data_IF_274709084855
#
_entry.id   IF_274709084855
#
_cell.length_a   1.000
_cell.length_b   1.000
_cell.length_c   1.000
_cell.angle_alpha   90.00
_cell.angle_beta   90.00
_cell.angle_gamma   90.00
#
_symmetry.space_group_name_H-M   'P 1'
#
loop_
_entity.id
_entity.type
_entity.pdbx_description
1 polymer ?
#
# COMPACT_ATOMS: atom_id res chain seq x y z
N UNK A 1 17.38 -7.48 27.22
CA UNK A 1 16.63 -7.52 25.87
C UNK A 1 15.14 -7.78 26.57
N UNK A 2 13.82 -7.54 26.09
CA UNK A 2 12.27 -8.16 26.90
C UNK A 2 12.09 -8.65 26.05
N UNK A 3 11.69 -9.92 26.95
CA UNK A 3 10.75 -10.81 26.30
C UNK A 3 9.70 -10.56 25.25
N UNK A 4 8.90 -9.75 25.51
CA UNK A 4 7.48 -9.12 24.91
C UNK A 4 8.23 -8.53 23.50
N UNK A 5 9.81 -8.10 23.41
CA UNK A 5 9.83 -7.48 21.97
C UNK A 5 10.48 -8.78 20.80
N UNK A 6 10.78 -9.38 22.11
CA UNK A 6 11.75 -10.83 21.31
C UNK A 6 10.68 -11.92 20.54
N UNK A 7 9.29 -12.05 20.80
CA UNK A 7 8.42 -12.59 20.44
C UNK A 7 7.75 -11.95 19.38
N UNK A 8 7.58 -10.77 19.69
CA UNK A 8 6.83 -9.82 18.27
C UNK A 8 7.91 -10.17 17.03
N UNK A 9 8.73 -10.00 17.72
CA UNK A 9 9.83 -10.34 16.47
C UNK A 9 10.02 -11.69 15.37
N UNK A 10 9.83 -12.34 16.64
CA UNK A 10 9.70 -13.99 15.92
C UNK A 10 8.35 -14.66 15.27
N UNK A 11 7.44 -13.43 15.34
CA UNK A 11 6.40 -13.99 15.14
C UNK A 11 6.34 -13.13 13.61
N UNK A 12 6.86 -12.10 13.59
CA UNK A 12 7.19 -11.67 12.07
C UNK A 12 7.86 -12.39 11.39
N UNK A 13 9.01 -12.80 11.40
CA UNK A 13 9.48 -13.63 10.47
C UNK A 13 8.96 -14.66 9.96
N UNK A 14 8.00 -15.60 11.11
CA UNK A 14 7.18 -16.96 10.63
C UNK A 14 6.61 -16.37 9.63
N UNK A 15 5.54 -15.56 9.83
CA UNK A 15 4.13 -14.87 8.88
C UNK A 15 4.89 -14.46 7.30
N UNK A 16 6.31 -13.76 7.63
CA UNK A 16 7.23 -13.35 6.61
C UNK A 16 7.50 -14.15 5.71
N UNK A 17 8.11 -15.81 5.98
CA UNK A 17 8.07 -16.63 5.26
C UNK A 17 6.60 -17.48 4.80
N UNK A 18 5.61 -17.28 5.62
CA UNK A 18 4.48 -17.90 5.02
C UNK A 18 4.14 -17.27 3.84
N UNK A 19 3.99 -15.66 3.92
CA UNK A 19 3.85 -14.53 2.69
C UNK A 19 4.62 -15.07 1.75
N UNK A 20 5.70 -15.37 1.75
CA UNK A 20 6.93 -15.63 0.85
C UNK A 20 6.11 -16.94 0.11
N UNK A 21 5.64 -18.07 0.96
CA UNK A 21 5.24 -19.21 0.28
C UNK A 21 4.13 -19.20 -0.35
N UNK A 22 3.47 -18.57 0.35
CA UNK A 22 1.85 -17.83 -0.80
C UNK A 22 2.21 -16.96 -1.69
N UNK A 23 2.80 -16.00 -2.06
CA UNK A 23 3.11 -15.23 -3.08
C UNK A 23 4.03 -15.35 -4.06
N UNK A 24 4.88 -16.48 -3.66
CA UNK A 24 6.24 -17.33 -4.86
C UNK A 24 5.32 -18.14 -5.98
N UNK A 25 4.52 -18.26 -5.95
CA UNK A 25 4.06 -18.92 -7.13
C UNK A 25 3.00 -17.78 -8.04
N UNK A 26 2.91 -16.78 -7.49
CA UNK A 26 2.43 -15.34 -8.38
C UNK A 26 3.68 -14.76 -9.04
N UNK A 27 4.31 -14.64 -8.18
CA UNK A 27 6.22 -14.07 -8.64
C UNK A 27 6.28 -14.47 -9.93
N UNK A 28 6.13 -16.49 -9.83
CA UNK A 28 6.56 -16.81 -10.99
C UNK A 28 6.45 -16.56 -12.17
N UNK A 29 4.85 -16.72 -11.98
CA UNK A 29 3.72 -16.57 -12.77
C UNK A 29 3.54 -15.14 -14.05
N UNK A 30 3.96 -13.81 -13.11
CA UNK A 30 3.98 -12.87 -13.62
C UNK A 30 5.52 -12.29 -13.97
N UNK A 31 6.18 -13.11 -13.62
CA UNK A 31 7.76 -13.12 -14.67
C UNK A 31 7.69 -13.73 -15.97
N UNK A 32 6.82 -14.88 -16.22
CA UNK A 32 6.42 -15.19 -17.38
C UNK A 32 5.60 -14.83 -18.20
N UNK A 33 4.78 -14.56 -17.29
CA UNK A 33 3.23 -13.91 -18.52
C UNK A 33 3.61 -12.15 -19.02
N UNK A 34 4.66 -11.40 -17.84
CA UNK A 34 4.34 -10.16 -18.92
C UNK A 34 5.56 -10.45 -19.83
N UNK A 35 5.28 -9.60 -20.80
CA UNK A 35 5.97 -9.19 -21.95
C UNK A 35 7.48 -8.53 -20.86
N UNK A 36 8.42 -8.72 -20.47
CA UNK A 36 9.54 -8.21 -19.56
C UNK A 36 10.60 -7.61 -20.53
N UNK A 37 10.58 -8.28 -22.10
CA UNK A 37 11.31 -7.41 -23.21
C UNK A 37 11.02 -6.39 -23.22
N UNK A 38 9.60 -5.60 -23.79
CA UNK A 38 8.88 -4.87 -23.45
C UNK A 38 8.76 -3.52 -22.58
N UNK A 39 8.81 -3.73 -21.72
CA UNK A 39 8.83 -3.09 -20.20
C UNK A 39 10.32 -3.29 -19.52
N UNK A 40 11.58 -3.39 -19.76
CA UNK A 40 12.87 -3.30 -19.29
C UNK A 40 12.97 -2.96 -17.82
N UNK A 41 11.84 -1.95 -17.13
CA UNK A 41 12.04 -1.25 -15.91
C UNK A 41 11.28 -2.12 -15.43
N UNK A 42 10.22 -2.57 -15.33
CA UNK A 42 8.98 -3.28 -15.01
C UNK A 42 9.94 -4.98 -14.78
N UNK A 43 10.87 -5.26 -15.89
CA UNK A 43 11.15 -6.44 -15.98
C UNK A 43 12.37 -6.27 -15.01
N UNK A 44 12.81 -5.69 -15.05
CA UNK A 44 14.06 -5.81 -13.61
C UNK A 44 13.45 -5.88 -12.02
N UNK A 45 12.38 -5.33 -11.97
CA UNK A 45 12.03 -5.30 -10.66
C UNK A 45 11.21 -6.80 -10.78
N UNK A 46 10.51 -7.56 -11.55
CA UNK A 46 9.73 -8.85 -11.08
C UNK A 46 11.03 -9.87 -10.92
N UNK A 47 12.44 -9.40 -11.58
CA UNK A 47 13.70 -9.88 -11.46
C UNK A 47 13.92 -9.93 -10.08
N UNK A 48 13.88 -8.95 -9.15
CA UNK A 48 14.27 -8.49 -7.83
C UNK A 48 13.03 -9.30 -6.82
N UNK A 49 11.76 -9.28 -7.31
CA UNK A 49 10.84 -9.77 -6.74
C UNK A 49 11.17 -11.54 -6.53
N UNK A 50 11.55 -12.43 -7.53
CA UNK A 50 12.09 -13.86 -8.17
C UNK A 50 13.20 -14.23 -7.09
N UNK A 51 13.94 -13.13 -6.97
CA UNK A 51 15.03 -13.12 -6.41
C UNK A 51 14.69 -12.79 -4.73
N UNK A 52 13.67 -12.50 -3.73
CA UNK A 52 13.30 -12.03 -3.05
C UNK A 52 13.86 -10.69 -1.68
N UNK A 53 14.48 -9.90 -2.96
CA UNK A 53 15.48 -8.72 -2.51
C UNK A 53 14.49 -7.98 -1.84
N UNK A 54 13.47 -7.55 -1.99
CA UNK A 54 12.69 -6.87 -1.17
C UNK A 54 12.32 -7.33 0.07
N UNK A 55 12.02 -8.45 0.00
CA UNK A 55 11.98 -9.50 1.30
C UNK A 55 12.53 -9.64 2.00
N UNK A 56 13.97 -9.87 1.75
CA UNK A 56 15.18 -9.79 2.33
C UNK A 56 15.84 -8.69 2.84
N UNK A 57 15.40 -7.51 2.18
CA UNK A 57 15.87 -5.92 2.81
C UNK A 57 14.44 -5.87 3.74
N UNK A 58 13.18 -5.95 3.48
CA UNK A 58 12.76 -6.19 5.35
C UNK A 58 12.79 -6.81 6.12
N UNK A 59 13.19 -8.00 6.17
CA UNK A 59 13.27 -8.87 7.10
C UNK A 59 15.01 -8.29 8.17
N UNK A 60 15.86 -7.59 7.13
CA UNK A 60 17.10 -6.94 7.69
C UNK A 60 16.66 -5.78 8.04
N UNK A 61 15.94 -5.12 7.56
CA UNK A 61 15.49 -3.98 7.69
C UNK A 61 15.00 -3.64 9.16
N UNK A 62 13.97 -4.81 9.00
CA UNK A 62 13.08 -4.69 10.43
C UNK A 62 13.90 -5.40 11.72
N UNK A 63 15.07 -6.49 11.08
CA UNK A 63 16.06 -6.71 12.15
C UNK A 63 16.87 -6.17 12.96
N UNK A 64 17.54 -4.64 12.03
CA UNK A 64 18.60 -4.25 12.18
C UNK A 64 17.58 -2.78 13.07
N UNK A 65 16.55 -1.92 12.45
CA UNK A 65 16.26 -0.89 12.99
C UNK A 65 15.24 -1.06 13.69
N UNK A 66 15.88 -0.54 15.31
CA UNK A 66 15.18 -1.01 16.22
C UNK A 66 13.61 0.44 16.85
N UNK A 67 13.69 1.10 15.29
CA UNK A 67 12.66 2.33 15.56
C UNK A 67 11.67 1.62 14.03
N UNK A 68 11.43 0.38 13.94
CA UNK A 68 10.48 -0.01 13.00
C UNK A 68 9.35 -0.41 13.91
N UNK A 69 8.12 -0.08 13.97
CA UNK A 69 6.84 -1.16 14.78
C UNK A 69 6.00 -1.71 14.09
N UNK A 70 5.44 -2.84 14.50
CA UNK A 70 4.18 -3.31 13.78
C UNK A 70 2.92 -1.60 14.26
N UNK A 71 2.19 -2.22 13.27
CA UNK A 71 0.59 -1.47 13.13
C UNK A 71 0.13 -1.34 14.59
N UNK A 72 -0.21 -0.74 15.45
CA UNK A 72 -1.05 -0.39 16.53
C UNK A 72 -2.47 -0.66 16.59
N UNK A 73 -3.27 -1.98 17.47
CA UNK A 73 -4.67 -2.70 16.97
C UNK A 73 -5.45 -1.21 17.27
N UNK A 74 -5.31 0.00 17.28
CA UNK A 74 -6.35 1.04 16.29
C UNK A 74 -6.10 1.75 15.45
N UNK A 75 -4.72 1.59 14.94
CA UNK A 75 -4.30 1.28 13.33
C UNK A 75 -4.63 0.62 12.77
N UNK A 76 -4.46 -0.93 12.85
CA UNK A 76 -5.47 -2.08 12.00
C UNK A 76 -6.77 -2.29 12.69
N UNK A 77 -7.60 -1.83 13.56
CA UNK A 77 -9.17 -1.69 13.48
C UNK A 77 -9.66 -0.83 12.03
N UNK A 78 -8.96 0.54 12.28
CA UNK A 78 -9.37 1.53 11.00
C UNK A 78 -9.19 0.59 9.84
N UNK A 79 -7.91 0.19 9.83
CA UNK A 79 -7.75 -0.29 8.37
C UNK A 79 -8.36 -1.27 7.79
N UNK A 80 -8.96 -2.31 8.83
CA UNK A 80 -10.55 -3.05 8.74
C UNK A 80 -11.62 -2.59 8.22
N UNK A 81 -11.75 -1.64 9.06
CA UNK A 81 -13.05 -0.84 8.52
C UNK A 81 -12.84 -0.71 6.78
N UNK A 82 -11.73 -0.12 6.35
CA UNK A 82 -11.40 0.18 5.05
C UNK A 82 -11.28 -0.82 4.04
N UNK A 83 -10.01 -2.15 4.19
CA UNK A 83 -9.81 -2.93 3.19
C UNK A 83 -10.11 -4.07 3.91
N UNK A 84 -10.98 -4.45 4.85
CA UNK A 84 -11.05 -5.72 5.23
C UNK A 84 -9.97 -6.57 5.31
N UNK A 85 -10.25 -7.32 4.95
CA UNK A 85 -9.05 -8.94 4.59
C UNK A 85 -7.86 -8.38 4.13
N UNK A 86 -8.49 -7.13 2.92
CA UNK A 86 -7.35 -7.49 1.81
C UNK A 86 -5.76 -6.77 1.79
N UNK A 87 -5.52 -6.82 2.82
CA UNK A 87 -4.09 -6.60 3.54
C UNK A 87 -3.75 -7.49 4.76
N UNK A 88 -3.05 -7.65 4.57
CA UNK A 88 -2.22 -8.92 5.42
C UNK A 88 -1.22 -8.08 6.40
N UNK A 89 -2.22 -7.30 7.60
CA UNK A 89 -1.58 -6.21 8.19
C UNK A 89 -0.65 -6.35 9.44
N UNK A 90 -0.69 -7.60 9.65
CA UNK A 90 0.50 -8.20 10.42
C UNK A 90 1.54 -8.19 9.77
N UNK A 91 2.00 -8.18 9.15
CA UNK A 91 3.06 -7.80 8.60
C UNK A 91 3.38 -6.69 7.71
N UNK A 92 2.95 -5.58 7.84
CA UNK A 92 2.94 -4.25 7.97
C UNK A 92 3.41 -3.62 8.80
N UNK A 93 4.71 -2.66 8.86
CA UNK A 93 5.91 -1.90 9.69
C UNK A 93 5.41 -0.69 9.41
N UNK A 94 6.17 0.34 10.64
CA UNK A 94 5.84 1.68 10.17
C UNK A 94 7.44 2.20 10.98
N UNK A 95 8.47 2.66 9.77
CA UNK A 95 10.09 3.43 10.19
C UNK A 95 9.58 5.05 10.55
N UNK A 96 9.19 5.17 11.16
CA UNK A 96 8.91 6.88 11.94
C UNK A 96 10.37 7.61 11.63
N UNK A 97 11.44 7.20 11.52
CA UNK A 97 12.80 7.32 11.68
C UNK A 97 13.80 7.33 10.06
N UNK A 98 12.79 7.17 8.86
CA UNK A 98 13.52 7.01 7.89
C UNK A 98 14.02 8.07 7.26
N UNK A 99 15.13 7.83 7.13
CA UNK A 99 16.11 9.57 6.61
C UNK A 99 15.91 9.38 4.97
N UNK A 100 16.20 8.34 3.92
CA UNK A 100 16.08 8.55 3.04
C UNK A 100 14.44 9.20 2.37
N UNK A 101 14.42 10.01 1.73
CA UNK A 101 13.47 10.76 1.06
C UNK A 101 12.58 11.32 2.28
N UNK A 102 12.13 11.35 3.25
CA UNK A 102 11.24 11.58 4.10
C UNK A 102 11.39 12.66 4.79
N UNK A 103 12.66 12.85 5.72
CA UNK A 103 13.35 13.66 6.49
C UNK A 103 13.63 14.94 5.89
N UNK A 104 13.88 15.55 4.73
CA UNK A 104 13.85 16.66 4.12
C UNK A 104 12.68 17.38 2.87
N UNK A 105 12.10 16.28 3.05
CA UNK A 105 10.38 16.53 1.68
C UNK A 105 9.04 16.36 2.50
N UNK A 106 9.26 15.48 4.04
CA UNK A 106 8.34 14.88 4.41
C UNK A 106 7.21 14.30 4.06
N UNK A 107 7.83 13.83 2.90
CA UNK A 107 7.09 12.26 2.25
C UNK A 107 6.92 11.28 3.08
N UNK A 108 5.63 10.31 3.18
CA UNK A 108 5.51 9.13 3.51
C UNK A 108 5.38 8.32 2.52
N UNK A 109 5.87 7.30 2.48
CA UNK A 109 5.99 6.27 1.34
C UNK A 109 6.15 4.89 1.76
N UNK A 110 5.53 4.00 0.58
CA UNK A 110 5.73 2.35 1.35
C UNK A 110 6.94 1.64 0.12
N UNK A 111 7.85 1.03 0.89
CA UNK A 111 8.80 -0.46 0.50
C UNK A 111 8.25 -1.47 0.90
N UNK A 112 7.75 -2.28 0.10
CA UNK A 112 7.01 -3.56 0.39
C UNK A 112 5.46 -3.18 1.23
N UNK A 113 5.73 -3.91 1.96
CA UNK A 113 5.06 -4.08 3.60
C UNK A 113 5.87 -3.01 4.28
N UNK A 114 6.35 -2.12 4.48
CA UNK A 114 6.61 -1.01 5.17
C UNK A 114 6.91 0.24 4.77
N UNK A 115 5.68 1.02 5.70
CA UNK A 115 5.70 2.53 5.52
C UNK A 115 6.58 3.36 6.09
N UNK A 116 7.29 4.41 6.09
CA UNK A 116 8.46 4.78 6.03
C UNK A 116 7.99 6.65 6.36
N UNK A 117 8.55 7.16 6.90
CA UNK A 117 7.83 8.58 7.28
C UNK A 117 9.55 8.64 8.52
N UNK A 118 9.16 10.28 8.28
CA UNK A 118 9.76 11.35 9.68
C UNK A 118 9.02 12.12 10.19
N UNK A 119 8.65 10.80 11.64
CA UNK A 119 7.77 11.59 12.92
C UNK A 119 6.61 10.65 12.66
N UNK A 120 5.77 11.38 13.47
CA UNK A 120 4.25 10.85 13.53
C UNK A 120 3.65 11.34 11.94
N UNK A 121 2.22 10.71 11.35
CA UNK A 121 1.29 10.93 10.10
C UNK A 121 0.22 10.73 11.21
N UNK A 122 -0.90 11.52 9.90
CA UNK A 122 -2.48 11.20 10.34
C UNK A 122 -3.07 9.46 10.13
N UNK A 123 -4.25 9.47 10.53
CA UNK A 123 -4.73 8.08 10.06
C UNK A 123 -5.09 8.17 8.71
N UNK A 124 -5.64 9.11 8.20
CA UNK A 124 -6.14 9.55 6.77
C UNK A 124 -4.65 9.24 6.06
N UNK A 125 -3.45 9.92 6.22
CA UNK A 125 -1.90 9.52 5.58
C UNK A 125 -1.65 7.91 5.57
N UNK A 126 -2.21 7.26 6.95
CA UNK A 126 -2.25 6.14 7.27
C UNK A 126 -3.04 4.93 6.28
N UNK A 127 -4.18 4.98 5.86
CA UNK A 127 -5.00 4.57 4.69
C UNK A 127 -4.52 4.68 3.72
N UNK A 128 -4.04 5.77 2.98
CA UNK A 128 -3.74 5.78 1.77
C UNK A 128 -2.49 5.12 1.05
N UNK A 129 -1.09 5.52 2.50
CA UNK A 129 -0.09 4.20 2.19
C UNK A 129 -0.37 2.84 2.28
N UNK A 130 -1.68 2.52 3.00
CA UNK A 130 -2.33 0.72 3.36
C UNK A 130 -2.78 0.52 1.79
N UNK A 131 -2.91 1.68 0.93
CA UNK A 131 -3.13 1.28 -0.28
C UNK A 131 -2.09 0.89 -1.42
N UNK A 132 -1.15 1.48 -1.11
CA UNK A 132 0.30 1.09 -1.70
C UNK A 132 0.70 -0.18 -1.27
N UNK A 133 0.44 -0.46 -0.05
CA UNK A 133 0.89 -2.06 0.63
C UNK A 133 -0.05 -3.25 -0.16
N UNK A 134 -1.19 -2.20 -0.33
CA UNK A 134 -2.31 -3.30 -1.08
C UNK A 134 -1.62 -3.49 -2.53
N UNK A 135 -1.14 -2.61 -3.50
CA UNK A 135 -1.03 -2.22 -4.66
C UNK A 135 0.56 -3.10 -4.36
N UNK A 136 1.74 -2.95 -3.60
CA UNK A 136 2.72 -4.00 -3.71
C UNK A 136 2.12 -5.69 -3.42
N UNK A 137 1.21 -6.09 -2.59
CA UNK A 137 0.44 -7.01 -2.55
C UNK A 137 0.13 -7.79 -4.22
N UNK A 138 -0.25 -7.07 -4.52
CA UNK A 138 -1.18 -7.51 -5.89
C UNK A 138 -0.43 -7.58 -7.06
N UNK A 139 0.57 -6.50 -7.24
CA UNK A 139 1.36 -6.35 -8.58
C UNK A 139 3.05 -6.64 -8.28
N UNK A 140 3.30 -6.70 -6.99
CA UNK A 140 4.70 -7.50 -6.62
C UNK A 140 5.75 -5.95 -6.47
N UNK A 141 7.42 -6.01 -7.03
CA UNK A 141 8.19 -5.55 -6.69
C UNK A 141 7.67 -3.81 -7.62
N UNK A 142 7.13 -4.42 -9.11
CA UNK A 142 6.99 -3.94 -10.51
C UNK A 142 5.53 -2.61 -9.77
N UNK A 143 5.19 -3.08 -8.95
CA UNK A 143 4.18 -1.41 -8.44
C UNK A 143 5.23 -0.49 -7.78
N UNK A 144 6.68 -0.51 -7.65
CA UNK A 144 7.14 0.58 -7.32
C UNK A 144 7.65 1.41 -8.51
N UNK A 145 8.31 1.11 -9.67
CA UNK A 145 8.44 1.87 -10.89
C UNK A 145 6.78 2.77 -11.39
N UNK A 146 5.76 2.10 -11.71
CA UNK A 146 4.16 2.69 -11.35
C UNK A 146 4.09 3.63 -10.62
N UNK A 147 4.28 3.32 -9.01
CA UNK A 147 4.20 4.43 -8.69
C UNK A 147 4.88 5.72 -8.63
N UNK A 148 5.93 5.67 -8.95
CA UNK A 148 6.51 6.26 -9.34
C UNK A 148 6.80 7.19 -10.34
N UNK A 149 5.81 6.39 -11.40
CA UNK A 149 5.31 7.02 -12.77
C UNK A 149 4.03 8.27 -12.35
N UNK A 150 3.31 7.48 -11.90
CA UNK A 150 2.19 8.13 -11.59
C UNK A 150 2.12 9.30 -10.75
N UNK A 151 3.06 9.66 -9.59
CA UNK A 151 3.22 10.49 -9.24
C UNK A 151 3.97 12.22 -9.46
N UNK A 152 4.43 11.35 -11.20
CA UNK A 152 5.02 12.54 -12.06
C UNK A 152 4.33 12.86 -13.63
N UNK A 153 2.76 12.00 -13.30
CA UNK A 153 1.61 12.21 -14.31
C UNK A 153 1.23 13.48 -14.38
N UNK A 154 0.59 14.42 -15.13
CA UNK A 154 -0.01 15.39 -15.15
C UNK A 154 -0.98 15.69 -14.18
N UNK A 155 -1.72 14.26 -14.49
CA UNK A 155 -3.44 14.17 -13.09
C UNK A 155 -2.76 14.05 -12.16
N UNK A 156 -1.40 13.74 -11.61
CA UNK A 156 -1.07 13.65 -10.52
C UNK A 156 -1.78 12.91 -9.28
N UNK A 157 -2.46 13.46 -8.18
CA UNK A 157 -3.03 12.96 -7.35
C UNK A 157 -4.57 13.16 -7.08
N UNK A 158 -4.92 13.97 -7.99
CA UNK A 158 -5.88 14.78 -8.45
C UNK A 158 -6.84 13.39 -9.30
N UNK A 159 -8.10 13.03 -8.78
CA UNK A 159 -8.77 11.77 -9.28
C UNK A 159 -10.15 12.39 -9.77
N UNK A 160 -10.20 13.91 -10.02
CA UNK A 160 -11.18 14.40 -10.73
C UNK A 160 -12.79 14.54 -9.76
N UNK A 161 -12.91 14.48 -8.37
CA UNK A 161 -14.04 14.58 -7.70
C UNK A 161 -14.96 13.71 -8.05
N UNK A 162 -16.36 13.65 -7.28
CA UNK A 162 -17.33 12.84 -7.48
C UNK A 162 -17.72 12.32 -8.95
N UNK A 163 -17.51 13.75 -9.69
CA UNK A 163 -17.71 13.65 -11.33
C UNK A 163 -17.16 12.37 -12.24
N UNK A 164 -15.65 12.07 -11.83
CA UNK A 164 -14.60 11.17 -12.10
C UNK A 164 -15.44 9.59 -11.85
N UNK A 165 -15.55 9.73 -10.28
CA UNK A 165 -15.81 8.10 -9.72
C UNK A 165 -17.68 8.15 -10.59
N UNK A 166 -18.51 9.02 -11.09
CA UNK A 166 -19.87 8.74 -11.49
C UNK A 166 -19.48 8.43 -12.61
N UNK A 167 -18.17 8.43 -13.31
CA UNK A 167 -18.07 7.88 -15.11
C UNK A 167 -17.02 6.33 -15.00
N UNK A 168 -16.53 6.84 -14.03
CA UNK A 168 -15.28 5.56 -13.71
C UNK A 168 -16.20 4.07 -13.48
N UNK A 169 -15.87 3.13 -13.98
CA UNK A 169 -16.52 1.46 -13.40
C UNK A 169 -15.27 0.73 -12.61
N UNK A 170 -14.17 0.75 -12.91
CA UNK A 170 -13.36 0.37 -12.03
C UNK A 170 -11.98 1.00 -11.04
N UNK A 171 -11.34 0.84 -10.54
CA UNK A 171 -10.57 1.31 -9.55
C UNK A 171 -9.37 1.44 -10.48
N UNK A 172 -8.98 0.60 -11.35
CA UNK A 172 -7.91 0.54 -12.13
C UNK A 172 -7.84 1.84 -13.04
N UNK A 173 -8.77 2.33 -13.24
CA UNK A 173 -9.29 3.88 -14.33
C UNK A 173 -8.33 4.76 -13.89
N UNK A 174 -8.14 4.65 -12.19
CA UNK A 174 -7.41 5.48 -11.58
C UNK A 174 -5.90 5.60 -11.76
N UNK A 175 -4.98 6.72 -11.52
CA UNK A 175 -3.70 6.07 -11.44
C UNK A 175 -3.23 5.52 -10.01
N UNK A 176 -1.64 5.26 -9.84
CA UNK A 176 -1.98 4.45 -7.96
C UNK A 176 -2.20 5.61 -7.30
N UNK A 177 -1.52 6.76 -7.39
CA UNK A 177 -1.39 7.61 -6.28
C UNK A 177 -3.04 8.35 -6.18
N UNK A 178 -3.87 8.37 -7.28
CA UNK A 178 -5.18 8.77 -7.03
C UNK A 178 -6.19 7.43 -6.42
N UNK A 179 -5.88 6.21 -6.68
CA UNK A 179 -6.05 5.41 -5.61
C UNK A 179 -6.23 5.17 -3.93
N UNK A 180 -5.11 5.95 -4.17
CA UNK A 180 -4.54 6.36 -2.24
C UNK A 180 -5.50 7.20 -1.87
N UNK A 181 -5.63 8.44 -2.22
CA UNK A 181 -6.12 9.23 -2.71
C UNK A 181 -8.00 9.45 -2.53
N UNK A 182 -8.52 8.49 -3.10
CA UNK A 182 -9.40 8.05 -3.31
C UNK A 182 -10.07 7.19 -2.18
N UNK A 183 -9.19 6.32 -1.71
CA UNK A 183 -9.78 5.84 -0.61
C UNK A 183 -9.03 6.48 0.69
N UNK A 184 -8.37 7.33 0.88
CA UNK A 184 -8.28 8.52 1.86
C UNK A 184 -9.21 9.69 1.99
N UNK A 185 -10.22 9.64 1.01
CA UNK A 185 -11.30 10.80 1.03
C UNK A 185 -12.31 9.80 1.57
N UNK A 186 -12.65 8.30 0.71
CA UNK A 186 -13.38 7.72 1.49
C UNK A 186 -13.34 7.44 2.76
N UNK A 187 -12.11 7.44 3.39
CA UNK A 187 -12.30 7.62 5.08
C UNK A 187 -12.33 8.72 5.66
N UNK A 188 -11.91 9.92 5.45
CA UNK A 188 -11.99 10.96 5.58
C UNK A 188 -13.78 11.42 5.29
N UNK A 189 -14.46 10.84 4.40
CA UNK A 189 -16.17 10.88 4.65
C UNK A 189 -16.50 10.23 5.82
N UNK A 190 -16.42 9.09 6.11
CA UNK A 190 -16.79 7.90 7.46
C UNK A 190 -16.60 8.70 8.64
N UNK A 191 -15.77 9.73 8.58
CA UNK A 191 -15.69 10.10 10.04
C UNK A 191 -16.40 11.76 9.75
N UNK A 192 -17.21 11.99 8.93
CA UNK A 192 -18.28 13.36 8.85
C UNK A 192 -16.40 14.47 8.26
N UNK A 193 -15.45 14.93 7.79
CA UNK A 193 -14.37 14.97 7.50
C UNK A 193 -14.70 15.20 6.03
N UNK A 194 -14.29 16.59 5.92
CA UNK A 194 -14.26 16.93 4.03
C UNK A 194 -13.15 16.30 3.26
N UNK A 195 -13.48 15.51 2.21
CA UNK A 195 -12.49 15.70 1.53
C UNK A 195 -11.81 16.41 0.71
N UNK A 196 -10.27 15.85 0.27
CA UNK A 196 -9.28 16.53 0.11
C UNK A 196 -9.45 17.17 -1.71
N UNK A 197 -10.15 15.82 -2.30
CA UNK A 197 -10.27 15.87 -4.27
C UNK A 197 -11.71 16.09 -4.38
N UNK A 198 -12.71 16.13 -3.83
CA UNK A 198 -13.91 15.61 -3.88
C UNK A 198 -14.69 16.97 -2.52
N UNK A 199 -14.65 18.09 -2.55
CA UNK A 199 -14.89 18.74 -1.53
C UNK A 199 -15.93 19.04 -1.47
N UNK A 200 -16.85 18.72 -2.49
CA UNK A 200 -18.31 18.61 -2.64
C UNK A 200 -19.03 17.32 -2.00
N UNK A 201 -17.95 16.49 -1.89
CA UNK A 201 -18.22 15.28 -1.54
C UNK A 201 -19.12 15.05 0.23
N UNK A 202 -19.79 14.49 0.56
CA UNK A 202 -20.25 13.99 1.96
C UNK A 202 -21.05 12.75 2.24
N UNK A 203 -21.37 12.57 3.57
CA UNK A 203 -21.43 11.00 4.06
C UNK A 203 -22.28 10.30 2.75
N UNK A 204 -23.73 11.13 2.15
CA UNK A 204 -24.52 10.69 1.32
C UNK A 204 -24.12 10.24 0.50
N UNK A 205 -22.44 10.64 0.03
CA UNK A 205 -21.74 10.17 -1.05
C UNK A 205 -20.95 8.85 -0.85
N UNK A 206 -20.88 8.40 0.40
CA UNK A 206 -20.22 7.06 0.38
C UNK A 206 -20.41 5.95 -0.21
N UNK A 207 -21.90 5.59 -0.57
CA UNK A 207 -22.41 3.98 -1.17
C UNK A 207 -21.54 4.35 -2.38
N UNK A 208 -21.20 5.84 -3.33
CA UNK A 208 -20.31 5.41 -4.83
C UNK A 208 -19.19 5.27 -4.24
N UNK A 209 -18.47 6.39 -3.24
CA UNK A 209 -17.20 5.68 -2.96
C UNK A 209 -17.21 4.10 -2.68
N UNK A 210 -17.66 3.27 -2.16
CA UNK A 210 -17.98 2.04 -1.66
C UNK A 210 -17.63 0.80 -2.34
N UNK A 211 -18.32 1.73 -3.91
CA UNK A 211 -18.28 0.77 -5.22
C UNK A 211 -17.02 -0.01 -5.17
N UNK A 212 -15.81 1.30 -5.31
CA UNK A 212 -14.40 0.91 -5.56
C UNK A 212 -13.52 0.35 -4.36
N UNK A 213 -13.83 0.75 -3.34
CA UNK A 213 -13.66 0.38 -1.87
C UNK A 213 -14.15 -1.49 -1.69
N UNK A 214 -15.09 -1.61 -2.61
CA UNK A 214 -15.37 -3.24 -2.54
C UNK A 214 -14.87 -3.76 -3.67
N UNK A 215 -14.49 -3.21 -4.62
CA UNK A 215 -13.22 -3.72 -5.48
C UNK A 215 -11.99 -3.88 -5.50
N UNK A 216 -11.35 -3.11 -4.15
CA UNK A 216 -10.17 -3.61 -3.54
C UNK A 216 -10.24 -4.66 -2.38
N UNK A 217 -11.48 -4.65 -1.56
CA UNK A 217 -11.26 -5.72 -0.82
C UNK A 217 -11.80 -7.10 -1.17
N UNK A 218 -12.27 -7.24 -2.75
CA UNK A 218 -12.70 -8.47 -3.17
C UNK A 218 -11.61 -8.59 -4.11
N UNK A 219 -10.62 -7.93 -4.65
CA UNK A 219 -9.47 -8.52 -5.90
C UNK A 219 -8.45 -8.76 -4.93
N UNK A 220 -8.67 -10.52 -5.29
CA UNK A 220 -7.62 -11.87 -4.91
C UNK A 220 -6.92 -11.32 -5.94
N UNK A 221 -5.35 -11.89 -5.24
CA UNK A 221 -4.13 -11.70 -5.73
C UNK A 221 -3.84 -12.61 -7.60
N UNK A 222 -5.13 -12.83 -7.79
CA UNK A 222 -5.47 -13.56 -9.02
C UNK A 222 -5.45 -12.75 -10.57
N UNK A 223 -5.22 -11.22 -10.39
CA UNK A 223 -5.96 -10.61 -11.38
C UNK A 223 -4.32 -10.20 -12.04
N UNK A 224 -2.87 -10.85 -12.36
CA UNK A 224 -1.69 -10.56 -12.91
C UNK A 224 -1.02 -11.51 -12.67
#
# INVERSE_FOLDING_TARGET
>A
MNLKTHFKTRAFYLLHLDWIAFTYPQRIRRFFTLNTLQKPIEGCFFLLDLFLVLDVYEVLSNALKRSTRPLYDSEKFLARLVFGNAIPLDLVRIDESARIGTRFTGIVYVSGCTINSWGAFSDAILIHELVHVWQYSQQGAAYIPRALQAQRSAMGYNYGGLQALQRATHISEFNLEQQGDLVMDYFLLMQDKSAFWAPEASAADLALYETFIDQIRNETLNRF
#
